data_IF_315930369226
#
_entry.id   IF_315930369226
#
_cell.length_a   1.000
_cell.length_b   1.000
_cell.length_c   1.000
_cell.angle_alpha   90.00
_cell.angle_beta   90.00
_cell.angle_gamma   90.00
#
_symmetry.space_group_name_H-M   'P 1'
#
loop_
_entity.id
_entity.type
_entity.pdbx_description
1 polymer ?
#
# COMPACT_ATOMS: atom_id res chain seq x y z
N UNK A 1 6.16 -26.75 -0.50
CA UNK A 1 6.10 -25.67 -0.16
C UNK A 1 5.19 -24.51 0.20
N UNK A 2 4.21 -23.72 1.34
CA UNK A 2 3.51 -22.78 0.72
C UNK A 2 3.99 -21.71 0.34
N UNK A 3 3.46 -20.76 -0.46
CA UNK A 3 3.86 -19.52 -1.11
C UNK A 3 4.07 -19.10 0.12
N UNK A 4 3.03 -18.80 1.28
CA UNK A 4 3.38 -17.93 1.93
C UNK A 4 4.68 -17.83 2.99
N UNK A 5 4.53 -19.10 3.64
CA UNK A 5 6.28 -19.67 3.80
C UNK A 5 7.45 -19.32 3.44
N UNK A 6 7.33 -19.06 2.09
CA UNK A 6 8.61 -18.86 0.64
C UNK A 6 8.52 -17.16 1.04
N UNK A 7 7.27 -16.70 0.97
CA UNK A 7 7.34 -15.28 1.31
C UNK A 7 8.23 -14.97 2.63
N UNK A 8 7.70 -15.36 4.07
CA UNK A 8 8.19 -14.89 5.14
C UNK A 8 9.73 -15.15 4.93
N UNK A 9 9.91 -15.84 4.54
CA UNK A 9 11.20 -16.58 4.55
C UNK A 9 12.27 -15.72 3.46
N UNK A 10 11.61 -15.01 2.45
CA UNK A 10 12.42 -13.63 1.78
C UNK A 10 12.56 -12.41 2.30
N UNK A 11 11.27 -11.78 2.99
CA UNK A 11 11.16 -11.08 3.97
C UNK A 11 12.43 -11.26 4.84
N UNK A 12 12.09 -12.03 5.71
CA UNK A 12 13.71 -12.34 6.61
C UNK A 12 15.19 -12.23 6.11
N UNK A 13 14.80 -12.61 4.86
CA UNK A 13 16.37 -12.80 4.44
C UNK A 13 16.43 -11.14 4.52
N UNK A 14 15.66 -10.52 3.42
CA UNK A 14 16.38 -9.03 3.61
C UNK A 14 16.18 -8.15 4.76
N UNK A 15 15.80 -8.37 5.57
CA UNK A 15 15.40 -7.69 6.62
C UNK A 15 16.82 -7.83 7.33
N UNK A 16 17.47 -9.39 7.34
CA UNK A 16 18.97 -9.53 7.78
C UNK A 16 19.79 -8.91 7.07
N UNK A 17 19.94 -8.79 5.62
CA UNK A 17 20.82 -8.79 4.61
C UNK A 17 20.55 -6.59 4.45
N UNK A 18 19.83 -5.95 4.75
CA UNK A 18 19.57 -4.70 4.50
C UNK A 18 19.76 -3.85 6.34
N UNK A 19 19.64 -4.96 6.90
CA UNK A 19 19.19 -4.33 8.75
C UNK A 19 18.00 -3.73 9.03
N UNK A 20 17.27 -4.12 8.26
CA UNK A 20 15.67 -3.02 8.16
C UNK A 20 15.17 -4.29 9.55
N UNK A 21 14.20 -3.71 10.27
CA UNK A 21 12.88 -4.71 10.22
C UNK A 21 12.29 -5.29 9.36
N UNK A 22 11.86 -6.46 9.59
CA UNK A 22 11.10 -7.05 8.84
C UNK A 22 9.68 -6.64 8.47
N UNK A 23 9.36 -6.44 9.48
CA UNK A 23 7.68 -5.34 9.58
C UNK A 23 7.60 -4.67 8.00
N UNK A 24 9.26 -3.34 8.69
CA UNK A 24 9.25 -2.50 7.13
C UNK A 24 8.89 -3.43 6.01
N UNK A 25 9.75 -4.10 5.83
CA UNK A 25 9.95 -4.87 4.52
C UNK A 25 8.78 -5.12 4.14
N UNK A 26 7.75 -6.18 4.81
CA UNK A 26 6.47 -6.55 4.92
C UNK A 26 5.58 -5.84 4.50
N UNK A 27 5.46 -4.57 5.08
CA UNK A 27 4.33 -3.58 4.81
C UNK A 27 5.10 -2.84 3.66
N UNK A 28 6.01 -2.59 3.42
CA UNK A 28 6.31 -1.85 2.08
C UNK A 28 6.25 -2.62 0.81
N UNK A 29 6.03 -3.78 0.57
CA UNK A 29 5.49 -5.16 0.06
C UNK A 29 4.71 -5.01 -0.01
N UNK A 30 3.48 -4.72 0.73
CA UNK A 30 2.14 -4.80 0.88
C UNK A 30 1.76 -3.62 0.45
N UNK A 31 2.36 -2.30 0.52
CA UNK A 31 1.83 -1.29 0.01
C UNK A 31 2.69 -0.60 -1.85
N UNK A 32 3.24 -1.91 -2.17
CA UNK A 32 3.86 -1.88 -3.46
C UNK A 32 2.90 -2.74 -4.48
N UNK A 33 2.22 -3.80 -3.84
CA UNK A 33 1.38 -4.72 -4.21
C UNK A 33 -0.11 -4.09 -4.12
N UNK A 34 -0.52 -3.13 -3.57
CA UNK A 34 -1.75 -2.21 -3.81
C UNK A 34 -1.68 -1.61 -4.81
N UNK A 35 -0.33 -0.56 -4.97
CA UNK A 35 -0.33 0.33 -5.80
C UNK A 35 0.06 -0.47 -7.17
N UNK A 36 0.56 -1.44 -7.77
CA UNK A 36 0.38 -2.52 -8.46
C UNK A 36 -1.27 -2.57 -9.00
N UNK A 37 -1.80 -3.24 -8.35
CA UNK A 37 -3.22 -3.51 -8.52
C UNK A 37 -3.93 -1.80 -8.77
N UNK A 38 -3.49 -1.03 -8.50
CA UNK A 38 -4.06 0.84 -8.40
C UNK A 38 -3.86 0.82 -9.85
N UNK A 39 -2.40 0.98 -10.41
CA UNK A 39 -1.61 0.95 -11.44
C UNK A 39 -2.65 0.08 -12.23
N UNK A 40 -2.91 -0.92 -12.54
CA UNK A 40 -3.83 -1.76 -13.29
C UNK A 40 -4.86 -1.59 -13.58
N UNK A 41 -5.68 -0.54 -12.46
CA UNK A 41 -7.07 -0.75 -12.47
C UNK A 41 -7.59 0.69 -13.11
N UNK A 42 -8.76 0.44 -13.34
CA UNK A 42 -9.06 1.98 -14.03
C UNK A 42 -9.23 3.35 -13.25
N UNK A 43 -8.50 3.39 -11.45
CA UNK A 43 -8.63 4.35 -10.93
C UNK A 43 -6.83 4.77 -10.90
N UNK A 44 -6.58 4.64 -11.63
CA UNK A 44 -4.99 4.73 -11.97
C UNK A 44 -4.42 6.42 -11.87
N UNK A 45 -5.42 7.06 -12.51
CA UNK A 45 -5.01 8.47 -12.89
C UNK A 45 -6.19 9.32 -11.23
N UNK A 46 -6.74 8.59 -10.70
CA UNK A 46 -8.04 8.95 -9.44
C UNK A 46 -6.87 9.49 -8.37
N UNK A 47 -5.70 8.73 -7.98
CA UNK A 47 -4.42 9.00 -6.98
C UNK A 47 -3.71 9.02 -7.36
N UNK A 48 -2.76 10.19 -6.33
CA UNK A 48 -1.68 10.86 -6.85
C UNK A 48 -0.63 10.59 -5.51
N UNK A 49 -0.11 9.35 -5.76
CA UNK A 49 1.04 8.92 -4.55
C UNK A 49 1.95 10.38 -4.15
N UNK A 50 2.16 10.78 -2.53
CA UNK A 50 2.67 11.27 -2.00
C UNK A 50 3.01 10.54 -1.00
N UNK A 51 4.05 11.62 -0.28
CA UNK A 51 4.44 11.68 1.38
C UNK A 51 5.60 10.97 1.69
N UNK A 52 5.92 9.36 2.60
CA UNK A 52 6.64 9.42 2.98
C UNK A 52 7.35 8.19 1.83
N UNK A 53 6.61 7.71 1.72
CA UNK A 53 6.26 6.26 0.59
C UNK A 53 6.87 6.27 -0.84
N UNK A 54 6.27 8.08 -1.35
CA UNK A 54 7.31 8.52 -2.64
C UNK A 54 8.87 8.30 -2.52
N UNK A 55 9.34 9.53 -1.09
CA UNK A 55 10.21 9.09 -1.07
C UNK A 55 11.26 8.11 -0.15
N UNK A 56 10.87 7.30 0.47
CA UNK A 56 11.64 5.78 0.60
C UNK A 56 11.56 5.69 -1.03
N UNK A 57 10.76 5.14 -1.83
CA UNK A 57 11.00 4.80 -2.95
C UNK A 57 12.38 5.34 -3.79
N UNK A 58 12.88 6.57 -3.79
CA UNK A 58 13.58 7.14 -4.10
C UNK A 58 14.97 7.09 -3.63
N UNK A 59 15.01 6.84 -2.07
CA UNK A 59 15.83 7.09 -1.30
C UNK A 59 16.16 5.52 -0.99
N UNK A 60 15.46 5.07 -1.06
CA UNK A 60 15.70 3.41 -0.59
C UNK A 60 15.63 3.71 1.13
N UNK A 61 14.39 2.06 1.22
CA UNK A 61 13.97 2.11 2.99
C UNK A 61 14.91 1.93 3.80
N UNK A 62 16.20 1.41 3.64
CA UNK A 62 17.66 2.10 4.51
C UNK A 62 17.86 2.92 5.41
N UNK A 63 17.29 4.11 4.50
CA UNK A 63 17.37 5.32 4.35
C UNK A 63 16.25 6.14 5.18
N UNK A 64 14.82 5.88 4.64
CA UNK A 64 13.67 6.24 5.37
C UNK A 64 12.76 5.24 5.30
N UNK A 65 12.52 4.58 6.18
CA UNK A 65 11.26 3.54 6.22
C UNK A 65 9.85 4.90 6.81
N UNK A 66 8.91 4.21 5.94
CA UNK A 66 7.74 5.16 6.70
C UNK A 66 6.70 3.61 6.85
N UNK A 67 5.33 4.02 7.59
CA UNK A 67 4.83 3.12 7.64
C UNK A 67 2.92 3.34 7.28
N UNK A 68 2.93 5.22 6.51
CA UNK A 68 1.92 5.28 6.09
C UNK A 68 1.98 5.36 4.20
N UNK A 69 0.80 5.05 3.81
CA UNK A 69 1.02 5.23 2.06
C UNK A 69 -0.38 6.79 2.19
N UNK A 70 0.46 7.39 1.82
CA UNK A 70 -0.44 9.08 1.64
C UNK A 70 -0.77 8.87 0.00
N UNK A 71 -2.01 9.35 0.22
CA UNK A 71 -2.48 9.77 -1.43
C UNK A 71 -3.26 10.53 -1.52
N UNK A 72 -3.79 11.42 -2.54
CA UNK A 72 -4.66 12.47 -2.80
C UNK A 72 -5.66 11.95 -3.92
N UNK A 73 -6.63 11.63 -3.74
CA UNK A 73 -8.32 11.48 -4.76
C UNK A 73 -8.11 12.86 -5.87
N UNK A 74 -7.73 12.44 -7.00
CA UNK A 74 -8.28 13.82 -7.87
C UNK A 74 -9.48 12.86 -8.79
N UNK A 75 -10.79 13.61 -8.95
CA UNK A 75 -11.66 13.27 -10.02
C UNK A 75 -12.74 12.30 -9.32
N UNK A 76 -12.60 12.02 -8.36
CA UNK A 76 -13.48 10.90 -7.46
C UNK A 76 -13.93 11.38 -6.53
N UNK A 77 -15.63 11.37 -5.99
CA UNK A 77 -16.13 12.23 -5.20
C UNK A 77 -15.82 11.26 -3.99
N UNK A 78 -15.25 12.34 -2.60
CA UNK A 78 -14.80 11.91 -1.52
C UNK A 78 -16.10 11.38 -0.67
N UNK A 79 -16.82 10.38 -0.74
CA UNK A 79 -17.63 9.98 0.03
C UNK A 79 -17.42 8.50 0.36
N UNK A 80 -18.21 8.00 1.68
CA UNK A 80 -17.38 6.42 2.15
C UNK A 80 -17.48 5.54 1.14
N UNK A 81 -18.85 5.40 0.51
CA UNK A 81 -19.14 4.72 -0.45
C UNK A 81 -18.89 4.56 -1.75
N UNK A 82 -18.06 5.92 -2.31
CA UNK A 82 -17.54 6.03 -3.64
C UNK A 82 -15.86 5.41 -3.04
N UNK A 83 -15.35 5.53 -2.24
CA UNK A 83 -14.20 5.58 -2.17
C UNK A 83 -13.94 3.65 -1.63
N UNK A 84 -15.06 3.30 -0.92
CA UNK A 84 -14.98 2.24 -0.52
C UNK A 84 -15.27 1.25 -2.00
N UNK A 85 -16.20 1.53 -2.80
CA UNK A 85 -15.95 0.92 -4.37
C UNK A 85 -14.91 0.70 -5.22
N UNK A 86 -13.85 2.35 -4.66
CA UNK A 86 -12.85 1.93 -5.99
C UNK A 86 -12.00 1.42 -5.47
N UNK A 87 -11.62 1.10 -3.59
CA UNK A 87 -10.82 0.45 -3.54
C UNK A 87 -10.75 -1.16 -3.42
N UNK A 88 -11.90 -1.85 -3.36
CA UNK A 88 -13.05 -3.23 -3.64
C UNK A 88 -12.56 -4.01 -4.94
N UNK A 89 -12.60 -2.42 -5.51
CA UNK A 89 -11.97 -2.98 -7.13
C UNK A 89 -10.64 -2.87 -7.49
N UNK A 90 -9.83 -1.90 -6.99
CA UNK A 90 -8.64 -2.20 -6.81
C UNK A 90 -7.61 -3.17 -6.29
N UNK A 91 -8.60 -3.94 -4.77
CA UNK A 91 -8.15 -5.03 -4.52
C UNK A 91 -8.25 -6.16 -5.40
N UNK A 92 -9.49 -6.33 -6.17
CA UNK A 92 -10.04 -7.22 -6.93
C UNK A 92 -9.06 -7.61 -7.93
N UNK A 93 -8.03 -6.51 -8.76
CA UNK A 93 -7.45 -6.70 -9.83
C UNK A 93 -6.57 -7.79 -9.99
N UNK A 94 -7.06 -8.61 -10.81
CA UNK A 94 -6.23 -10.18 -10.73
C UNK A 94 -4.33 -9.75 -10.63
N UNK A 95 -3.66 -10.13 -10.01
CA UNK A 95 -2.14 -10.78 -10.22
C UNK A 95 -1.77 -11.85 -9.40
N UNK A 96 -0.63 -12.72 -10.53
CA UNK A 96 -0.24 -13.79 -10.49
C UNK A 96 0.67 -13.87 -8.92
N UNK A 97 0.91 -13.56 -8.02
CA UNK A 97 1.75 -13.89 -7.16
C UNK A 97 0.99 -14.25 -5.69
N UNK A 98 -0.22 -14.89 -5.65
CA UNK A 98 -0.91 -15.27 -5.04
C UNK A 98 -1.01 -14.65 -3.36
N UNK A 99 -0.90 -12.91 -3.72
CA UNK A 99 -1.48 -12.12 -2.58
C UNK A 99 -2.31 -10.69 -3.36
N UNK A 100 -3.96 -10.90 -2.09
CA UNK A 100 -4.78 -10.36 -2.96
C UNK A 100 -5.20 -8.90 -1.60
N UNK A 101 -4.69 -8.01 -1.69
CA UNK A 101 -4.46 -7.20 -0.49
C UNK A 101 -5.97 -6.36 -0.72
N UNK A 102 -6.10 -6.17 1.03
CA UNK A 102 -7.83 -5.86 1.19
C UNK A 102 -7.39 -4.84 2.46
N UNK A 103 -8.45 -3.69 1.91
CA UNK A 103 -8.44 -2.23 2.66
C UNK A 103 -9.99 -2.44 3.74
N UNK A 104 -9.38 -2.00 5.31
CA UNK A 104 -10.73 -1.84 6.14
C UNK A 104 -10.46 0.20 5.99
N UNK A 105 -11.34 0.26 5.57
CA UNK A 105 -12.08 2.46 5.92
C UNK A 105 -12.09 1.89 7.27
N UNK A 106 -11.53 3.38 7.83
CA UNK A 106 -12.38 4.00 9.19
C UNK A 106 -12.18 5.00 9.00
N UNK A 107 -12.97 5.77 8.99
CA UNK A 107 -13.38 7.36 9.01
C UNK A 107 -13.21 7.94 10.89
N UNK A 108 -12.08 8.21 10.62
CA UNK A 108 -11.78 9.77 11.70
C UNK A 108 -12.48 10.99 11.55
N UNK A 109 -13.50 11.35 12.24
CA UNK A 109 -14.50 12.20 11.90
C UNK A 109 -13.31 13.20 13.04
N UNK A 110 -12.74 14.10 12.50
CA UNK A 110 -12.15 15.79 12.74
C UNK A 110 -13.21 16.47 12.66
N UNK A 111 -13.41 16.38 14.64
CA UNK A 111 -14.43 17.16 14.87
C UNK A 111 -13.12 18.67 14.71
N UNK A 112 -13.11 19.50 13.30
CA UNK A 112 -12.66 20.90 13.87
C UNK A 112 -13.85 21.84 14.50
N UNK A 113 -13.81 21.59 16.08
CA UNK A 113 -14.08 22.63 16.72
C UNK A 113 -12.71 24.16 16.21
N UNK A 114 -13.78 25.05 16.05
CA UNK A 114 -13.32 26.34 15.77
C UNK A 114 -12.50 26.65 17.37
#
# INVERSE_FOLDING_TARGET
>A
MSKAISLKAKIRNIAKQKNIPAQVILQNYMFERLLVCLSASEYKEKFVLKGGMLVAAIVGLDNRATMDLDTTLKNLPLTPETICGALEQICATPFDDGVVPSVKMTFMAVIVSC
#
